data_IF_163623895407
#
_entry.id   IF_163623895407
#
_cell.length_a   1.000
_cell.length_b   1.000
_cell.length_c   1.000
_cell.angle_alpha   90.00
_cell.angle_beta   90.00
_cell.angle_gamma   90.00
#
_symmetry.space_group_name_H-M   'P 1'
#
loop_
_entity.id
_entity.type
_entity.pdbx_description
1 polymer ?
#
# COMPACT_ATOMS: atom_id res chain seq x y z
N UNK A 1 -8.78 25.36 -3.47
CA UNK A 1 -10.14 24.59 -2.88
C UNK A 1 -10.18 24.09 -1.31
N UNK A 2 -11.55 24.41 -0.93
CA UNK A 2 -11.76 24.50 0.61
C UNK A 2 -11.41 22.57 1.16
N UNK A 3 -12.04 21.97 0.02
CA UNK A 3 -11.75 20.97 0.27
C UNK A 3 -11.21 19.66 -0.88
N UNK A 4 -10.24 18.40 -0.36
CA UNK A 4 -10.11 17.44 -1.32
C UNK A 4 -11.03 16.88 -2.48
N UNK A 5 -10.53 16.98 -3.65
CA UNK A 5 -11.49 16.39 -4.60
C UNK A 5 -11.02 15.42 -5.67
N UNK A 6 -11.35 13.81 -5.21
CA UNK A 6 -10.72 12.56 -6.10
C UNK A 6 -11.28 13.56 -7.45
N UNK A 7 -10.12 13.33 -8.95
CA UNK A 7 -10.85 13.72 -10.08
C UNK A 7 -10.38 12.20 -11.01
N UNK A 8 -11.42 11.88 -11.45
CA UNK A 8 -11.02 10.81 -12.56
C UNK A 8 -11.85 11.19 -13.49
N UNK A 9 -11.36 10.82 -14.99
CA UNK A 9 -11.43 11.06 -16.13
C UNK A 9 -12.20 10.13 -17.19
N UNK A 10 -12.02 9.40 -17.07
CA UNK A 10 -12.85 7.57 -17.42
C UNK A 10 -14.19 7.47 -16.77
N UNK A 11 -15.28 7.40 -17.64
CA UNK A 11 -16.36 6.65 -17.61
C UNK A 11 -16.20 5.64 -16.87
N UNK A 12 -15.90 5.98 -15.33
CA UNK A 12 -16.35 4.67 -15.03
C UNK A 12 -18.19 3.67 -15.05
N UNK A 13 -17.72 2.72 -15.41
CA UNK A 13 -19.38 2.32 -15.19
C UNK A 13 -19.45 1.67 -13.74
N UNK A 14 -19.79 2.76 -12.94
CA UNK A 14 -20.46 3.00 -11.73
C UNK A 14 -20.87 2.44 -10.89
N UNK A 15 -21.36 0.81 -11.36
CA UNK A 15 -21.46 0.21 -10.71
C UNK A 15 -21.01 -0.69 -10.22
N UNK A 16 -20.90 -1.23 -8.53
CA UNK A 16 -20.02 -2.40 -8.38
C UNK A 16 -18.56 -2.34 -8.46
N UNK A 17 -17.94 -1.25 -8.20
CA UNK A 17 -16.45 -1.51 -8.34
C UNK A 17 -15.92 -1.71 -6.91
N UNK A 18 -15.11 -2.32 -7.03
CA UNK A 18 -14.17 -2.65 -6.02
C UNK A 18 -12.41 -1.85 -5.63
N UNK A 19 -12.48 -0.97 -4.66
CA UNK A 19 -11.46 -0.45 -4.16
C UNK A 19 -10.35 -0.76 -3.53
N UNK A 20 -9.23 -0.81 -4.18
CA UNK A 20 -7.88 -1.38 -3.48
C UNK A 20 -7.09 0.33 -2.90
N UNK A 21 -6.89 0.13 -1.57
CA UNK A 21 -6.28 1.67 -1.21
C UNK A 21 -4.42 0.53 -0.34
N UNK A 22 -3.88 1.73 -1.29
CA UNK A 22 -2.13 1.36 -1.32
C UNK A 22 -1.31 2.74 -1.19
N UNK A 23 -1.44 2.78 0.41
CA UNK A 23 -0.96 4.41 0.86
C UNK A 23 0.71 3.22 1.39
N UNK A 24 1.13 4.73 1.34
CA UNK A 24 2.74 4.04 2.13
C UNK A 24 3.03 3.41 3.20
N UNK A 25 3.34 2.39 3.12
CA UNK A 25 3.35 1.40 4.89
C UNK A 25 4.87 0.80 5.14
N UNK A 26 4.96 0.19 6.05
CA UNK A 26 6.15 -0.48 6.10
C UNK A 26 6.74 -1.62 5.47
N UNK A 27 8.08 -1.55 5.14
CA UNK A 27 9.17 -2.15 4.31
C UNK A 27 8.29 -1.76 2.70
N UNK A 28 7.68 -0.66 2.43
CA UNK A 28 7.25 0.28 1.07
C UNK A 28 5.90 -1.01 0.68
N UNK A 29 5.91 -2.08 1.31
CA UNK A 29 4.73 -3.39 1.11
C UNK A 29 3.66 -2.77 -0.18
N UNK A 30 2.92 -1.54 0.51
CA UNK A 30 1.59 -1.34 -0.01
C UNK A 30 1.68 -0.70 -1.45
N UNK A 31 3.44 -0.34 -1.77
CA UNK A 31 3.71 0.36 -2.86
C UNK A 31 3.68 -0.79 -3.80
N UNK A 32 4.82 -1.61 -3.45
CA UNK A 32 5.24 -2.92 -4.38
C UNK A 32 4.09 -3.19 -4.90
N UNK A 33 3.00 -3.32 -3.51
CA UNK A 33 1.69 -4.31 -4.21
C UNK A 33 1.12 -3.55 -5.40
N UNK A 34 0.85 -2.55 -5.12
CA UNK A 34 0.19 -1.21 -5.89
C UNK A 34 0.84 -1.37 -7.65
N UNK A 35 2.10 -0.91 -7.55
CA UNK A 35 3.06 -0.95 -8.86
C UNK A 35 2.38 -2.51 -9.11
N UNK A 36 2.59 -3.95 -8.61
CA UNK A 36 2.35 -4.90 -9.29
C UNK A 36 1.15 -5.33 -9.53
N UNK A 37 0.18 -5.11 -8.79
CA UNK A 37 -1.55 -5.11 -8.79
C UNK A 37 -1.40 -4.17 -10.63
N UNK A 38 -1.07 -2.86 -11.09
CA UNK A 38 -1.22 -2.45 -11.79
C UNK A 38 -0.70 -2.55 -13.13
N UNK A 39 0.30 -3.42 -13.21
CA UNK A 39 1.29 -4.20 -14.38
C UNK A 39 0.25 -5.59 -14.50
N UNK A 40 0.17 -5.92 -13.90
CA UNK A 40 -0.69 -7.55 -13.97
C UNK A 40 -2.27 -7.66 -14.21
N UNK A 41 -2.43 -6.44 -13.58
CA UNK A 41 -4.27 -6.40 -13.80
C UNK A 41 -4.36 -5.05 -14.88
N UNK A 42 -3.77 -4.55 -15.63
CA UNK A 42 -3.69 -3.64 -17.00
C UNK A 42 -4.31 -2.54 -16.28
N UNK A 43 -4.31 -1.82 -15.26
CA UNK A 43 -5.15 -0.98 -14.82
C UNK A 43 -4.42 0.25 -15.26
N UNK A 44 -5.39 1.28 -15.82
CA UNK A 44 -4.48 2.63 -16.43
C UNK A 44 -4.94 3.86 -15.33
N UNK A 45 -3.97 4.67 -15.63
CA UNK A 45 -3.93 5.93 -14.75
C UNK A 45 -5.45 6.94 -15.47
N UNK A 46 -6.37 6.63 -14.60
CA UNK A 46 -7.49 7.46 -14.39
C UNK A 46 -7.88 8.48 -13.96
N UNK A 47 -6.92 8.92 -12.70
CA UNK A 47 -7.05 10.53 -12.58
C UNK A 47 -6.32 10.32 -11.25
N UNK A 48 -5.99 11.69 -10.54
CA UNK A 48 -5.74 11.66 -9.17
C UNK A 48 -6.69 12.59 -8.02
N UNK A 49 -5.87 12.46 -6.92
CA UNK A 49 -6.55 13.58 -5.57
C UNK A 49 -5.83 14.72 -5.72
N UNK A 50 -6.98 16.18 -6.11
CA UNK A 50 -6.22 17.29 -6.00
C UNK A 50 -6.93 17.63 -4.33
N UNK A 51 -5.59 18.77 -3.95
CA UNK A 51 -5.84 19.61 -2.89
C UNK A 51 -5.12 20.59 -2.69
N UNK A 52 -4.98 22.11 -2.70
CA UNK A 52 -4.09 23.06 -2.51
C UNK A 52 -2.96 22.76 -1.26
N UNK A 53 -3.28 22.09 -0.06
CA UNK A 53 -2.17 21.85 0.66
C UNK A 53 -1.55 20.62 0.62
N UNK A 54 -1.40 19.84 -0.25
CA UNK A 54 -0.65 18.76 -0.66
C UNK A 54 0.44 19.25 -1.16
N UNK A 55 1.70 18.40 -1.33
CA UNK A 55 3.16 19.49 -1.79
C UNK A 55 2.91 19.37 -3.13
N UNK A 56 3.47 20.48 -4.14
CA UNK A 56 3.80 20.53 -5.41
C UNK A 56 4.24 19.33 -6.09
N UNK A 57 4.10 18.24 -5.49
CA UNK A 57 5.14 17.41 -6.37
C UNK A 57 4.40 16.32 -7.51
N UNK A 58 5.41 16.29 -8.31
CA UNK A 58 5.02 15.34 -9.50
C UNK A 58 6.06 14.31 -9.75
N UNK A 59 5.51 13.14 -9.77
CA UNK A 59 6.26 11.32 -10.02
C UNK A 59 6.58 11.81 -11.53
N UNK A 60 7.99 11.69 -12.33
CA UNK A 60 8.10 11.83 -13.78
C UNK A 60 8.08 9.92 -13.70
N UNK A 61 6.94 9.47 -14.66
CA UNK A 61 6.96 7.81 -14.85
C UNK A 61 7.05 7.92 -16.51
N UNK A 62 8.32 7.24 -17.01
CA UNK A 62 8.14 7.06 -18.55
C UNK A 62 7.65 8.67 -19.49
N UNK A 63 8.77 9.82 -18.76
CA UNK A 63 8.72 11.22 -18.73
C UNK A 63 6.75 11.84 -19.19
N UNK A 64 6.39 10.79 -18.34
CA UNK A 64 4.71 11.48 -17.81
C UNK A 64 4.89 11.77 -16.19
N UNK A 65 4.48 13.65 -16.09
CA UNK A 65 4.38 13.74 -15.09
C UNK A 65 2.91 13.54 -14.53
N UNK A 66 2.88 12.70 -13.20
CA UNK A 66 1.92 12.01 -12.44
C UNK A 66 1.74 12.88 -11.10
N UNK A 67 0.87 12.83 -10.42
CA UNK A 67 0.58 13.72 -9.31
C UNK A 67 0.49 12.57 -7.99
N UNK A 68 0.94 12.90 -7.01
CA UNK A 68 1.48 12.18 -5.94
C UNK A 68 0.56 11.07 -4.97
N UNK A 69 -0.48 11.29 -5.34
CA UNK A 69 -2.01 10.45 -5.27
C UNK A 69 -2.45 10.18 -6.22
N UNK A 70 -2.89 8.80 -7.17
CA UNK A 70 -3.17 8.76 -7.93
C UNK A 70 -4.37 7.38 -8.17
N UNK A 71 -5.33 7.32 -8.63
CA UNK A 71 -6.43 6.52 -9.14
C UNK A 71 -5.92 5.98 -10.70
N UNK A 72 -5.85 4.20 -10.48
CA UNK A 72 -5.58 3.46 -11.62
C UNK A 72 -7.31 2.56 -11.52
N UNK A 73 -7.69 1.98 -12.65
CA UNK A 73 -8.84 1.18 -13.22
C UNK A 73 -8.34 0.47 -14.12
N UNK A 74 -9.46 -0.54 -14.16
CA UNK A 74 -9.34 -1.41 -15.11
C UNK A 74 -10.78 -2.70 -14.93
N UNK A 75 -10.45 -3.55 -15.74
CA UNK A 75 -11.97 -4.18 -15.53
C UNK A 75 -11.51 -5.94 -15.83
N UNK A 76 -10.77 -6.12 -14.44
CA UNK A 76 -10.25 -7.86 -14.05
C UNK A 76 -11.81 -8.26 -13.82
N UNK A 77 -11.53 -9.70 -13.77
CA UNK A 77 -12.74 -10.59 -13.03
C UNK A 77 -12.57 -10.63 -12.01
N UNK A 78 -13.30 -10.12 -10.98
CA UNK A 78 -13.28 -10.37 -9.25
C UNK A 78 -14.02 -11.17 -9.10
N UNK A 79 -13.84 -11.65 -7.77
CA UNK A 79 -14.61 -13.19 -7.09
C UNK A 79 -15.73 -12.49 -6.50
N UNK A 80 -15.81 -11.24 -5.92
CA UNK A 80 -16.77 -10.60 -5.19
C UNK A 80 -18.08 -10.83 -6.45
N UNK A 81 -19.82 -11.02 -5.79
CA UNK A 81 -20.84 -11.06 -6.87
C UNK A 81 -20.58 -9.53 -7.13
N UNK A 82 -21.02 -9.34 -8.55
CA UNK A 82 -21.00 -8.17 -9.40
C UNK A 82 -19.87 -7.06 -9.55
N UNK A 83 -18.79 -7.48 -8.67
CA UNK A 83 -17.48 -6.90 -8.98
C UNK A 83 -17.02 -7.07 -10.73
N UNK A 84 -17.18 -5.87 -11.05
CA UNK A 84 -16.77 -5.72 -12.45
C UNK A 84 -15.57 -4.93 -12.82
N UNK A 85 -15.09 -4.17 -11.83
CA UNK A 85 -14.20 -3.12 -11.84
C UNK A 85 -13.29 -3.20 -10.73
N UNK A 86 -11.93 -2.74 -11.24
CA UNK A 86 -11.18 -2.69 -10.19
C UNK A 86 -10.39 -1.05 -9.77
N UNK A 87 -10.18 -0.33 -8.82
CA UNK A 87 -9.94 0.96 -8.71
C UNK A 87 -8.94 0.63 -8.09
N UNK A 88 -7.89 1.31 -8.13
CA UNK A 88 -6.60 1.21 -7.35
C UNK A 88 -6.52 2.51 -7.07
N UNK A 89 -6.53 2.66 -5.60
CA UNK A 89 -5.86 4.71 -5.43
C UNK A 89 -4.26 3.85 -4.53
N UNK A 90 -3.41 4.87 -4.92
CA UNK A 90 -2.60 4.86 -4.72
C UNK A 90 -1.15 6.48 -3.68
N UNK A 91 -0.70 6.09 -3.15
CA UNK A 91 0.08 7.25 -2.93
C UNK A 91 1.71 6.98 -2.68
N UNK A 92 2.36 7.54 -2.85
CA UNK A 92 3.96 7.39 -3.11
C UNK A 92 4.85 8.30 -2.19
N UNK A 93 4.17 9.47 -1.27
CA UNK A 93 4.37 9.90 -0.02
C UNK A 93 3.19 9.49 1.13
N UNK A 94 3.84 9.78 2.20
CA UNK A 94 3.29 9.60 3.03
C UNK A 94 2.19 11.14 3.25
N UNK A 95 0.99 10.88 3.56
CA UNK A 95 0.08 12.05 3.85
C UNK A 95 0.07 12.61 5.11
N UNK A 96 0.02 14.43 4.36
CA UNK A 96 0.55 14.84 6.12
C UNK A 96 -1.12 14.57 7.20
N UNK A 97 -0.64 14.73 8.27
CA UNK A 97 -2.08 13.81 9.30
C UNK A 97 -3.18 14.96 9.43
N UNK A 98 -2.60 16.45 9.12
CA UNK A 98 -4.03 17.24 9.40
C UNK A 98 -4.69 17.30 7.69
N UNK A 99 -4.49 16.29 6.86
CA UNK A 99 -5.16 16.39 5.53
C UNK A 99 -5.89 14.94 5.93
N UNK A 100 -5.73 13.77 6.57
CA UNK A 100 -6.00 12.63 5.97
C UNK A 100 -7.40 12.37 6.11
N UNK A 101 -8.05 13.53 7.55
CA UNK A 101 -9.27 13.39 7.79
C UNK A 101 -9.78 13.79 6.16
N UNK A 102 -10.01 14.69 6.25
CA UNK A 102 -10.47 15.58 5.07
C UNK A 102 -10.43 14.61 3.54
N UNK A 103 -9.09 13.98 3.44
CA UNK A 103 -8.99 13.35 2.23
C UNK A 103 -9.80 11.74 2.33
N UNK A 104 -9.95 11.64 3.35
CA UNK A 104 -11.08 10.42 3.25
C UNK A 104 -12.17 10.58 3.12
N UNK A 105 -12.81 11.72 4.32
CA UNK A 105 -13.89 12.05 4.16
C UNK A 105 -14.34 12.21 2.24
N UNK A 106 -13.61 13.11 1.23
CA UNK A 106 -13.45 13.21 -0.09
C UNK A 106 -13.43 11.67 -0.85
N UNK A 107 -12.80 10.78 -0.58
CA UNK A 107 -12.89 9.46 -0.65
C UNK A 107 -14.27 8.70 -0.34
N UNK A 108 -14.83 8.98 0.62
CA UNK A 108 -16.18 8.34 0.85
C UNK A 108 -17.52 8.74 0.27
N UNK A 109 -17.44 10.48 -0.03
CA UNK A 109 -18.06 10.95 -0.80
C UNK A 109 -18.27 10.34 -2.08
N UNK A 110 -17.15 10.85 -2.53
CA UNK A 110 -17.01 10.01 -3.83
C UNK A 110 -17.44 8.15 -4.03
N UNK A 111 -17.20 7.59 -3.19
CA UNK A 111 -17.50 6.02 -3.34
C UNK A 111 -19.13 6.08 -3.10
N UNK A 112 -19.81 6.72 -2.62
CA UNK A 112 -20.74 6.38 -2.30
C UNK A 112 -21.54 7.07 -3.67
N UNK A 113 -20.96 8.45 -3.93
CA UNK A 113 -21.57 8.90 -5.41
C UNK A 113 -21.44 7.95 -6.36
N UNK A 114 -20.65 7.31 -6.28
CA UNK A 114 -20.29 5.76 -7.87
C UNK A 114 -20.47 4.67 -7.13
N UNK A 115 -21.67 4.50 -6.12
CA UNK A 115 -21.95 3.07 -5.28
C UNK A 115 -20.65 2.18 -5.18
N UNK A 116 -19.64 2.26 -5.01
CA UNK A 116 -18.66 1.31 -4.91
C UNK A 116 -18.59 0.33 -3.66
N UNK A 117 -18.69 -1.20 -4.25
CA UNK A 117 -18.94 -2.60 -3.89
C UNK A 117 -18.36 -2.43 -2.27
N UNK A 118 -17.00 -2.08 -2.80
CA UNK A 118 -16.37 -2.93 -1.52
C UNK A 118 -14.66 -2.33 -1.42
N UNK A 119 -14.39 -2.16 -0.13
CA UNK A 119 -13.01 -1.57 0.06
C UNK A 119 -11.56 -2.20 0.57
N UNK A 120 -10.91 -2.47 0.07
CA UNK A 120 -9.34 -3.29 0.58
C UNK A 120 -8.37 -2.44 0.86
N UNK A 121 -8.02 -2.28 1.82
CA UNK A 121 -6.85 -1.77 2.20
C UNK A 121 -5.50 -2.82 2.39
N UNK A 122 -4.17 -2.39 1.93
CA UNK A 122 -3.18 -2.86 1.73
C UNK A 122 -2.11 -1.72 2.56
N UNK A 123 -1.75 -2.54 3.52
CA UNK A 123 -0.76 -2.00 4.99
C UNK A 123 0.15 -3.49 5.05
N UNK A 124 0.88 -2.73 5.91
CA UNK A 124 2.02 -3.67 6.30
C UNK A 124 2.39 -2.95 8.02
N UNK A 125 3.51 -4.29 9.21
CA UNK A 125 3.70 -3.99 10.15
C UNK A 125 4.98 -4.40 10.03
N UNK A 126 5.82 -3.23 11.11
CA UNK A 126 7.26 -3.90 11.50
C UNK A 126 7.10 -5.46 12.11
N UNK A 127 8.31 -6.29 11.33
CA UNK A 127 8.68 -7.57 12.15
C UNK A 127 9.04 -7.18 13.66
N UNK A 128 8.91 -8.14 14.33
CA UNK A 128 8.79 -7.97 16.21
C UNK A 128 10.06 -7.94 16.34
N UNK A 129 10.61 -6.98 17.17
CA UNK A 129 11.61 -6.43 17.70
C UNK A 129 12.26 -5.39 16.72
N UNK A 130 11.71 -4.81 15.29
CA UNK A 130 12.38 -4.71 14.61
C UNK A 130 11.61 -3.17 14.83
N UNK A 131 12.37 -1.61 14.42
CA UNK A 131 11.62 -0.20 14.17
C UNK A 131 11.86 0.43 13.00
N UNK A 132 10.98 0.66 12.39
CA UNK A 132 10.72 1.40 11.04
C UNK A 132 11.42 3.00 11.44
N UNK A 133 11.70 3.34 9.97
CA UNK A 133 12.24 4.75 10.11
C UNK A 133 11.17 5.75 9.54
N UNK A 134 9.86 5.32 10.08
CA UNK A 134 8.69 6.10 10.31
C UNK A 134 8.20 6.56 11.09
N UNK A 135 9.06 7.55 11.81
CA UNK A 135 8.61 8.21 12.82
C UNK A 135 7.43 8.18 13.48
N UNK A 136 6.75 7.37 14.43
CA UNK A 136 5.57 7.98 14.61
C UNK A 136 4.60 7.29 14.06
N UNK A 137 4.65 6.78 13.06
CA UNK A 137 3.71 6.51 12.42
C UNK A 137 3.01 5.25 11.94
N UNK A 138 3.92 4.05 12.11
CA UNK A 138 3.68 2.82 12.21
C UNK A 138 2.62 2.46 13.06
N UNK A 139 2.43 1.31 12.63
CA UNK A 139 0.96 0.62 13.03
C UNK A 139 1.85 -0.47 14.16
N UNK A 140 1.64 -0.10 15.55
CA UNK A 140 1.89 -1.29 16.32
C UNK A 140 0.67 -2.15 16.99
N UNK A 141 1.09 -3.39 16.78
CA UNK A 141 0.11 -4.81 16.78
C UNK A 141 0.40 -5.85 17.51
N UNK A 142 -0.25 -6.33 18.28
CA UNK A 142 0.16 -7.46 19.09
C UNK A 142 -0.33 -8.35 18.08
N UNK A 143 0.56 -9.32 17.97
CA UNK A 143 0.51 -10.81 16.90
C UNK A 143 1.49 -12.12 17.51
N UNK A 144 1.22 -13.39 17.09
CA UNK A 144 2.36 -14.48 17.39
C UNK A 144 2.81 -13.86 16.23
N UNK A 145 4.63 -13.99 16.50
CA UNK A 145 5.17 -14.15 15.79
C UNK A 145 5.56 -15.54 15.48
N UNK A 146 5.52 -15.84 13.95
CA UNK A 146 6.34 -17.30 13.41
C UNK A 146 7.38 -17.56 12.69
N UNK A 147 7.61 -18.22 12.66
CA UNK A 147 9.11 -18.49 11.68
C UNK A 147 8.64 -18.32 9.55
N UNK A 148 7.54 -18.46 9.75
CA UNK A 148 6.40 -17.69 8.14
C UNK A 148 6.41 -15.73 8.21
N UNK A 149 5.94 -15.86 7.08
CA UNK A 149 5.59 -14.26 6.92
C UNK A 149 4.18 -13.98 7.08
N UNK A 150 4.02 -13.25 8.48
CA UNK A 150 2.50 -13.57 8.94
C UNK A 150 1.74 -12.40 8.62
N UNK A 151 0.75 -12.87 8.42
CA UNK A 151 -0.64 -12.12 7.60
C UNK A 151 -1.27 -12.11 8.55
N UNK A 152 -2.05 -10.81 9.10
CA UNK A 152 -3.47 -10.73 9.65
C UNK A 152 -4.39 -9.68 9.10
N UNK A 153 -5.73 -9.75 8.97
CA UNK A 153 -6.86 -9.23 9.03
C UNK A 153 -7.21 -8.00 9.93
N UNK A 154 -8.01 -6.94 9.10
CA UNK A 154 -9.01 -6.11 9.80
C UNK A 154 -10.20 -6.07 9.38
N UNK A 155 -11.32 -6.37 9.82
CA UNK A 155 -12.46 -6.22 8.93
C UNK A 155 -13.21 -5.23 9.79
N UNK A 156 -14.57 -4.20 9.03
CA UNK A 156 -14.91 -3.06 9.24
C UNK A 156 -16.40 -3.57 10.08
N UNK A 157 -16.80 -5.00 9.23
CA UNK A 157 -18.26 -5.07 9.92
C UNK A 157 -18.27 -7.09 9.95
N UNK A 158 -19.21 -7.57 10.04
CA UNK A 158 -18.54 -8.86 10.65
C UNK A 158 -18.57 -10.07 9.41
N UNK A 159 -19.36 -9.39 8.41
CA UNK A 159 -19.77 -9.89 6.72
C UNK A 159 -17.54 -9.92 6.19
N UNK A 160 -17.42 -8.91 6.48
CA UNK A 160 -15.62 -9.12 5.70
C UNK A 160 -14.73 -9.85 6.92
N UNK A 161 -15.26 -10.07 7.62
CA UNK A 161 -14.66 -10.81 8.95
C UNK A 161 -14.71 -11.83 8.99
N UNK A 162 -15.74 -12.67 8.73
CA UNK A 162 -16.01 -13.94 8.11
C UNK A 162 -15.09 -14.25 6.39
N UNK A 163 -15.31 -13.36 5.97
CA UNK A 163 -14.66 -13.31 4.80
C UNK A 163 -12.64 -13.53 4.87
N UNK A 164 -12.12 -12.79 5.64
CA UNK A 164 -11.09 -12.68 5.81
C UNK A 164 -10.83 -14.34 6.71
N UNK A 165 -11.69 -14.76 7.87
CA UNK A 165 -11.20 -16.10 8.01
C UNK A 165 -11.66 -17.53 6.97
N UNK A 166 -12.42 -16.83 6.13
CA UNK A 166 -12.14 -18.04 4.76
C UNK A 166 -11.44 -17.90 4.08
N UNK A 167 -10.71 -16.94 4.29
CA UNK A 167 -9.32 -16.89 3.00
C UNK A 167 -8.13 -17.38 4.33
N UNK A 168 -8.25 -17.44 5.37
CA UNK A 168 -7.28 -18.33 6.07
C UNK A 168 -6.16 -17.17 6.81
N UNK A 169 -7.13 -16.07 6.80
CA UNK A 169 -6.51 -15.09 7.44
C UNK A 169 -6.68 -14.60 8.52
N UNK A 170 -5.57 -14.77 10.07
CA UNK A 170 -6.33 -14.33 11.63
C UNK A 170 -6.78 -12.83 11.35
N UNK A 171 -7.76 -12.97 12.40
CA UNK A 171 -8.22 -11.29 12.68
C UNK A 171 -7.09 -10.94 13.53
N UNK A 172 -6.78 -9.54 13.17
CA UNK A 172 -5.68 -8.82 14.55
C UNK A 172 -6.78 -8.43 15.73
N UNK A 173 -6.36 -8.59 16.34
CA UNK A 173 -7.41 -8.51 17.75
C UNK A 173 -6.60 -6.88 18.71
N UNK A 174 -5.80 -6.78 18.35
CA UNK A 174 -5.26 -5.86 19.26
C UNK A 174 -4.56 -5.18 18.67
N UNK A 175 -4.59 -3.70 18.59
CA UNK A 175 -3.13 -2.69 17.71
C UNK A 175 -3.86 -1.27 17.82
N UNK A 176 -2.63 -0.65 17.12
CA UNK A 176 -2.71 0.96 16.82
C UNK A 176 -2.66 1.02 15.08
N UNK A 177 -3.17 1.36 14.25
CA UNK A 177 -2.67 1.58 13.04
C UNK A 177 -3.14 2.81 13.16
N UNK A 178 -2.51 3.76 12.02
CA UNK A 178 -2.13 5.38 11.85
C UNK A 178 -2.24 5.47 10.47
N UNK A 179 -2.50 7.10 10.03
CA UNK A 179 -2.51 7.42 8.81
C UNK A 179 -3.74 7.23 7.73
N UNK A 180 -3.67 7.27 6.64
CA UNK A 180 -4.37 6.98 5.81
C UNK A 180 -5.12 5.81 6.41
N UNK A 181 -4.98 4.32 5.56
CA UNK A 181 -5.10 3.44 6.18
C UNK A 181 -5.98 3.38 7.66
N UNK A 182 -5.98 3.82 8.38
CA UNK A 182 -6.72 4.11 9.79
C UNK A 182 -7.79 4.85 9.81
N UNK A 183 -7.85 6.52 8.82
CA UNK A 183 -8.54 6.77 8.74
C UNK A 183 -9.67 5.97 7.48
N UNK A 184 -9.35 5.59 6.52
CA UNK A 184 -10.26 4.49 5.81
C UNK A 184 -10.72 3.88 6.45
N UNK A 185 -10.57 2.74 7.03
CA UNK A 185 -10.71 1.31 7.91
C UNK A 185 -11.77 2.13 9.09
N UNK A 186 -11.37 3.58 9.81
CA UNK A 186 -11.97 3.78 11.18
C UNK A 186 -13.79 4.46 10.23
N UNK A 187 -13.69 5.24 9.20
CA UNK A 187 -14.59 5.96 8.68
C UNK A 187 -15.54 4.31 8.02
N UNK A 188 -15.17 4.01 7.48
CA UNK A 188 -15.42 2.69 6.78
C UNK A 188 -16.52 1.84 8.24
N UNK A 189 -16.04 1.54 9.06
CA UNK A 189 -16.40 1.17 10.50
C UNK A 189 -17.87 2.19 10.91
N UNK A 190 -17.34 2.97 11.33
CA UNK A 190 -18.71 4.40 11.53
C UNK A 190 -19.70 3.94 10.67
N UNK A 191 -19.43 4.30 9.30
CA UNK A 191 -20.39 3.93 8.24
C UNK A 191 -20.69 2.78 8.06
N UNK A 192 -20.42 1.58 8.78
CA UNK A 192 -21.27 0.11 8.17
C UNK A 192 -20.59 -0.71 7.54
N UNK A 193 -19.59 0.26 6.82
CA UNK A 193 -19.60 0.00 5.08
C UNK A 193 -18.55 -1.41 5.12
N UNK A 194 -18.69 -2.47 4.32
CA UNK A 194 -17.73 -3.63 4.14
C UNK A 194 -16.48 -3.48 3.13
N UNK A 195 -15.45 -2.62 4.33
CA UNK A 195 -14.11 -2.41 3.98
C UNK A 195 -13.16 -3.31 4.59
N UNK A 196 -12.54 -3.77 4.43
CA UNK A 196 -10.74 -4.77 5.22
C UNK A 196 -9.89 -4.33 5.07
N UNK A 197 -9.03 -4.62 5.81
CA UNK A 197 -6.98 -4.34 5.56
C UNK A 197 -6.56 -6.00 5.66
N UNK A 198 -5.81 -5.97 4.72
CA UNK A 198 -5.21 -7.48 4.77
C UNK A 198 -4.27 -7.14 5.09
N UNK A 199 -2.54 -7.17 5.84
CA UNK A 199 -1.74 -6.43 6.39
C UNK A 199 -0.92 -7.94 6.78
N UNK A 200 0.44 -7.04 6.10
CA UNK A 200 2.03 -8.24 6.51
C UNK A 200 2.31 -7.88 7.16
N UNK A 201 3.24 -8.67 8.10
CA UNK A 201 4.83 -8.39 8.35
C UNK A 201 5.78 -7.91 7.38
N UNK A 202 6.55 -7.10 7.39
CA UNK A 202 7.55 -6.77 6.73
C UNK A 202 8.70 -5.94 7.62
N UNK A 203 9.95 -6.48 6.62
CA UNK A 203 11.21 -5.73 7.30
C UNK A 203 11.67 -3.99 7.09
N UNK A 204 11.34 -3.41 7.97
CA UNK A 204 11.10 -1.96 8.22
C UNK A 204 12.39 -1.44 7.36
N UNK A 205 13.49 -2.12 7.43
CA UNK A 205 14.33 -0.89 7.00
C UNK A 205 15.12 -0.80 5.44
N UNK A 206 13.92 -1.79 4.77
CA UNK A 206 14.72 -1.85 3.00
C UNK A 206 12.98 -2.06 2.55
N UNK A 207 12.72 -1.91 0.98
CA UNK A 207 11.66 -2.48 0.51
C UNK A 207 11.66 -4.43 0.30
N UNK A 208 10.73 -4.82 0.76
CA UNK A 208 10.39 -6.01 1.31
C UNK A 208 9.47 -6.60 0.33
N UNK A 209 9.99 -7.30 -1.08
CA UNK A 209 9.21 -7.79 -2.09
C UNK A 209 8.74 -9.28 -1.45
N UNK A 210 9.14 -9.63 -0.72
CA UNK A 210 8.61 -10.92 -0.23
C UNK A 210 7.41 -10.54 0.79
N UNK A 211 7.38 -9.77 1.70
CA UNK A 211 6.21 -9.34 2.37
C UNK A 211 5.30 -9.27 1.34
N UNK A 212 5.41 -8.11 0.12
CA UNK A 212 4.50 -8.33 -0.58
C UNK A 212 4.16 -8.95 -1.36
N UNK A 213 4.95 -10.14 -1.67
CA UNK A 213 4.60 -11.72 -2.16
C UNK A 213 3.82 -12.08 -1.48
N UNK A 214 3.49 -12.34 -0.01
CA UNK A 214 2.94 -13.26 0.88
C UNK A 214 2.01 -12.46 0.63
N UNK A 215 1.52 -10.95 0.60
CA UNK A 215 0.45 -10.43 0.80
C UNK A 215 -0.77 -11.03 -0.87
N UNK A 216 0.13 -10.45 -1.70
CA UNK A 216 -0.54 -10.88 -2.84
C UNK A 216 -0.74 -12.55 -3.28
N UNK A 217 -0.54 -13.09 -2.61
CA UNK A 217 -1.05 -14.34 -2.75
C UNK A 217 -2.39 -14.79 -1.64
N UNK A 218 -2.34 -14.04 -0.76
CA UNK A 218 -3.76 -13.74 0.14
C UNK A 218 -4.61 -13.29 -0.94
N UNK A 219 -4.40 -11.20 -1.62
CA UNK A 219 -5.42 -11.11 -2.38
C UNK A 219 -5.46 -12.04 -3.71
N UNK A 220 -4.79 -13.01 -3.90
CA UNK A 220 -5.41 -13.98 -5.09
C UNK A 220 -6.78 -14.68 -5.02
N UNK A 221 -7.03 -14.57 -3.43
CA UNK A 221 -8.18 -15.39 -3.23
C UNK A 221 -9.57 -14.12 -3.53
N UNK A 222 -9.07 -12.78 -2.94
CA UNK A 222 -10.13 -11.86 -3.93
C UNK A 222 -10.08 -11.74 -5.20
N UNK A 223 -9.53 -12.28 -5.92
CA UNK A 223 -9.45 -11.83 -7.82
C UNK A 223 -9.03 -13.14 -8.42
N UNK A 224 -9.84 -14.53 -7.71
CA UNK A 224 -9.33 -16.00 -8.36
C UNK A 224 -9.20 -15.82 -9.35
N UNK A 225 -9.88 -14.80 -10.52
CA UNK A 225 -9.99 -15.12 -11.73
C UNK A 225 -9.16 -15.02 -12.40
N UNK A 226 -7.78 -14.52 -12.17
CA UNK A 226 -6.66 -13.55 -12.19
C UNK A 226 -5.16 -13.88 -11.99
N UNK A 227 -4.59 -14.97 -12.32
CA UNK A 227 -3.45 -15.60 -11.76
C UNK A 227 -1.96 -14.28 -11.61
N UNK A 228 -2.25 -13.98 -10.51
CA UNK A 228 -1.35 -13.54 -9.73
C UNK A 228 0.01 -13.71 -9.41
N UNK A 229 0.58 -14.23 -10.23
CA UNK A 229 2.12 -15.46 -9.58
C UNK A 229 3.03 -14.48 -8.88
N UNK A 230 3.57 -15.22 -7.92
CA UNK A 230 4.76 -14.16 -7.25
C UNK A 230 5.71 -14.32 -7.28
N UNK A 231 6.10 -14.99 -8.44
CA UNK A 231 7.57 -15.15 -9.24
C UNK A 231 8.33 -14.03 -8.95
N UNK A 232 7.88 -12.88 -10.13
CA UNK A 232 8.38 -11.69 -10.53
C UNK A 232 9.00 -10.87 -9.16
N UNK A 233 7.50 -11.22 -8.23
CA UNK A 233 7.91 -10.30 -6.50
C UNK A 233 9.31 -11.00 -6.06
N UNK A 234 9.17 -12.55 -6.04
CA UNK A 234 10.59 -13.01 -5.58
C UNK A 234 11.71 -12.69 -6.38
N UNK A 235 11.90 -12.80 -7.62
CA UNK A 235 12.71 -12.58 -8.18
C UNK A 235 13.85 -11.18 -7.66
N UNK A 236 12.62 -9.98 -7.84
CA UNK A 236 12.64 -8.99 -7.29
C UNK A 236 13.63 -8.87 -6.14
N UNK A 237 12.89 -9.66 -4.87
CA UNK A 237 13.41 -9.96 -3.56
C UNK A 237 15.17 -9.82 -3.85
N UNK A 238 15.15 -11.29 -4.22
CA UNK A 238 16.08 -11.71 -4.43
C UNK A 238 17.39 -10.39 -5.29
N UNK A 239 16.56 -9.90 -6.38
CA UNK A 239 17.94 -8.87 -6.55
C UNK A 239 17.98 -7.64 -5.80
N UNK A 240 17.20 -7.32 -4.92
CA UNK A 240 17.21 -6.18 -4.30
C UNK A 240 18.38 -6.57 -2.92
N UNK A 241 17.84 -7.89 -2.19
CA UNK A 241 18.90 -8.28 -1.42
C UNK A 241 20.26 -8.79 -1.77
N UNK A 242 20.68 -8.80 -2.96
CA UNK A 242 22.02 -9.14 -3.65
C UNK A 242 22.67 -7.70 -3.67
N UNK A 243 21.70 -6.55 -4.43
CA UNK A 243 21.99 -5.49 -4.42
C UNK A 243 22.60 -4.71 -2.87
N UNK A 244 21.90 -4.81 -1.92
CA UNK A 244 22.18 -4.36 -0.31
C UNK A 244 23.52 -5.33 0.28
N UNK A 245 23.43 -6.05 -0.17
CA UNK A 245 24.35 -7.42 0.49
C UNK A 245 25.76 -6.60 -0.45
N UNK A 246 25.87 -6.51 -1.31
CA UNK A 246 26.99 -5.70 -2.14
C UNK A 246 27.61 -4.71 -1.54
N UNK A 247 26.35 -3.71 -1.27
CA UNK A 247 26.35 -2.12 -0.64
C UNK A 247 27.08 -2.10 0.52
N UNK A 248 26.38 -3.05 1.72
CA UNK A 248 26.97 -3.45 2.49
C UNK A 248 28.58 -4.18 2.77
N UNK A 249 29.03 -4.87 2.21
CA UNK A 249 30.38 -5.56 1.77
C UNK A 249 30.96 -4.41 1.29
N UNK A 250 30.91 -3.47 0.22
CA UNK A 250 31.23 -2.06 -0.51
C UNK A 250 31.67 -1.07 0.75
N UNK A 251 30.48 -1.06 1.97
CA UNK A 251 30.57 -0.49 3.20
C UNK A 251 31.67 -0.40 4.22
N UNK A 252 31.46 -2.04 4.08
CA UNK A 252 32.56 -2.68 5.13
C UNK A 252 33.71 -2.76 4.68
N UNK A 253 34.24 -2.60 3.43
CA UNK A 253 35.25 -2.65 3.11
C UNK A 253 36.34 -1.02 3.17
N UNK A 254 35.94 -0.35 3.96
CA UNK A 254 36.60 0.97 4.07
C UNK A 254 38.51 0.70 4.95
N UNK A 255 38.85 1.07 3.61
CA UNK A 255 40.62 0.32 4.48
C UNK A 255 40.44 1.23 5.53
N UNK A 256 41.22 0.90 6.73
CA UNK A 256 41.84 1.37 8.02
C UNK A 256 43.70 1.88 7.24
N UNK A 257 43.54 3.07 6.74
CA UNK A 257 44.57 3.58 7.01
C UNK A 257 44.86 5.06 7.22
N UNK A 258 45.28 5.39 8.39
CA UNK A 258 45.54 7.03 8.86
C UNK A 258 47.22 7.16 8.75
N UNK A 259 47.82 8.13 8.87
CA UNK A 259 47.89 9.58 9.19
C UNK A 259 48.48 10.80 7.87
N UNK A 260 47.75 11.95 7.79
CA UNK A 260 48.63 13.14 7.49
C UNK A 260 49.32 13.36 6.23
N UNK A 261 48.80 14.07 5.01
CA UNK A 261 50.12 15.46 5.24
C UNK A 261 48.80 16.12 3.91
N UNK A 262 48.64 17.58 4.37
CA UNK A 262 48.72 18.91 3.53
C UNK A 262 47.87 18.70 2.10
N UNK A 263 47.24 19.97 2.52
CA UNK A 263 47.18 21.32 1.70
C UNK A 263 46.36 21.40 -0.18
N UNK A 264 45.06 22.48 0.55
CA UNK A 264 44.53 23.56 -0.76
C UNK A 264 44.43 22.60 -2.14
N UNK A 265 43.15 22.58 -2.61
CA UNK A 265 42.79 24.38 -3.83
C UNK A 265 41.59 23.70 -3.67
N UNK A 266 40.88 25.01 -3.96
CA UNK A 266 39.80 25.44 -4.36
C UNK A 266 40.24 25.56 -5.91
N UNK A 267 38.91 25.28 -7.13
CA UNK A 267 39.59 25.31 -8.39
C UNK A 267 38.08 25.82 -9.58
#
# INVERSE_FOLDING_TARGET
>A
MDTPSLRINTAIEHENAMVIACFPSVGMVSSIVAHYLIDHLDLEFVGGLVDDRLPALAMIHEGVPLPPIRAYAGKPKCSIEGCDQVILLMSEMVVPESLVHKIVWALFEWSKEHQVLAGVVVDAFSKGGMKSGMDGVEPVVEYEDTDDIDVVGIGCNKTVRAMLNDMGIPLLETGVIRGMNAGILSEASRRGLGAMSIMVEADPRFPDARAAAALIEKLNALLPTIDLPQEPLLAEAELLEAQIQALMESAGEAPKSSPSSNAMLYG
#
